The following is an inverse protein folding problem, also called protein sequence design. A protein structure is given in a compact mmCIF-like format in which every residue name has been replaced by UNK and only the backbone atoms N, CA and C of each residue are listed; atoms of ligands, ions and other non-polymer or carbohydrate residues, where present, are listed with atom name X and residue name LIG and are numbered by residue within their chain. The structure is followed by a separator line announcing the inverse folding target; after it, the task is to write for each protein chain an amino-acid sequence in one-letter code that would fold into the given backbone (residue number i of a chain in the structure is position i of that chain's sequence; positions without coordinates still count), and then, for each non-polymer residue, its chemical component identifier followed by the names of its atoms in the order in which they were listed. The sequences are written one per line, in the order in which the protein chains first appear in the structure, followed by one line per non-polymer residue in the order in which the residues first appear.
data_IF_287792245053
#
_entry.id   IF_287792245053
#
_cell.length_a   1.000
_cell.length_b   1.000
_cell.length_c   1.000
_cell.angle_alpha   90.00
_cell.angle_beta   90.00
_cell.angle_gamma   90.00
#
_symmetry.space_group_name_H-M   'P 1'
#
loop_
_entity.id
_entity.type
_entity.pdbx_description
1 polymer ?
#
# COMPACT_ATOMS: atom_id res chain seq x y z
N UNK A 1 -8.55 4.90 -22.48
CA UNK A 1 -8.74 5.65 -21.36
C UNK A 1 -7.39 4.71 -20.50
N UNK A 2 -6.63 5.75 -19.76
CA UNK A 2 -5.54 5.24 -19.27
C UNK A 2 -5.89 5.00 -18.04
N UNK A 3 -5.48 3.42 -17.80
CA UNK A 3 -5.99 2.42 -16.81
C UNK A 3 -5.64 3.24 -15.12
N UNK A 4 -6.30 3.52 -14.52
CA UNK A 4 -6.42 4.57 -13.10
C UNK A 4 -5.81 3.75 -11.68
N UNK A 5 -5.62 2.07 -11.97
CA UNK A 5 -5.08 1.35 -11.21
C UNK A 5 -3.83 0.26 -11.91
N UNK A 6 -3.14 0.60 -11.30
CA UNK A 6 -2.20 -0.87 -11.56
C UNK A 6 -1.80 -1.87 -9.96
N UNK A 7 -1.27 -3.15 -11.06
CA UNK A 7 -0.87 -3.95 -9.69
C UNK A 7 0.55 -4.11 -9.24
N UNK A 8 1.27 -4.34 -8.54
CA UNK A 8 2.79 -4.14 -7.99
C UNK A 8 3.20 -5.66 -6.84
N UNK A 9 3.99 -6.15 -6.61
CA UNK A 9 4.44 -6.70 -5.50
C UNK A 9 5.56 -5.84 -4.88
N UNK A 10 5.27 -5.26 -3.64
CA UNK A 10 6.84 -4.72 -3.11
C UNK A 10 6.36 -4.92 -1.70
N UNK A 11 7.92 -4.10 -1.13
CA UNK A 11 8.06 -4.72 0.69
C UNK A 11 7.67 -3.46 0.96
N UNK A 12 7.38 -3.57 2.18
CA UNK A 12 6.65 -2.07 2.93
C UNK A 12 8.19 -1.67 3.80
N UNK A 13 8.93 -1.08 3.63
CA UNK A 13 9.99 -0.04 3.98
C UNK A 13 10.31 1.04 4.89
N UNK A 14 8.70 1.25 4.69
CA UNK A 14 8.53 2.33 6.01
C UNK A 14 6.74 2.38 6.04
N UNK A 15 6.71 2.27 7.57
CA UNK A 15 4.93 2.83 7.93
C UNK A 15 4.84 4.18 9.08
N UNK A 16 3.95 4.83 8.65
CA UNK A 16 3.48 6.05 9.35
C UNK A 16 2.21 5.85 9.61
N UNK A 17 1.68 6.14 10.80
CA UNK A 17 -0.16 6.80 10.72
C UNK A 17 -0.27 8.21 10.23
N UNK A 18 -1.44 7.93 9.40
CA UNK A 18 -1.93 9.25 8.49
C UNK A 18 -3.19 9.30 9.09
N UNK A 19 -3.21 10.32 9.43
CA UNK A 19 -5.05 10.30 10.12
C UNK A 19 -5.37 9.51 11.03
N UNK A 20 -6.69 9.54 11.48
CA UNK A 20 -7.18 8.82 12.62
C UNK A 20 -6.75 6.79 11.97
N UNK A 21 -7.33 6.95 11.04
CA UNK A 21 -7.24 5.28 10.47
C UNK A 21 -6.85 4.74 9.16
N UNK A 22 -5.77 5.78 8.96
CA UNK A 22 -4.57 5.23 7.59
C UNK A 22 -3.73 5.22 8.17
N UNK A 23 -3.38 4.58 7.26
CA UNK A 23 -1.12 4.61 7.30
C UNK A 23 -0.57 4.74 5.70
N UNK A 24 0.18 5.69 5.94
CA UNK A 24 0.85 6.00 4.75
C UNK A 24 2.69 5.07 4.93
N UNK A 25 2.63 4.44 3.79
CA UNK A 25 3.56 3.37 3.62
C UNK A 25 4.46 3.91 2.52
N UNK A 26 6.05 3.34 2.71
CA UNK A 26 6.83 3.27 1.52
C UNK A 26 7.26 2.23 0.99
N UNK A 27 6.75 1.62 0.20
CA UNK A 27 7.01 0.42 -0.90
C UNK A 27 8.32 0.34 -1.25
N UNK A 28 9.03 -0.54 -1.51
CA UNK A 28 9.99 -0.93 -2.80
C UNK A 28 10.12 -1.96 -3.31
N UNK A 29 9.44 -1.86 -4.68
CA UNK A 29 8.98 -2.73 -5.14
C UNK A 29 10.38 -3.12 -6.93
N UNK A 30 10.31 -4.51 -7.03
CA UNK A 30 11.20 -4.41 -8.17
C UNK A 30 11.38 -3.58 -9.42
N UNK A 31 9.89 -3.37 -10.36
CA UNK A 31 9.58 -3.12 -11.46
C UNK A 31 9.60 -1.40 -11.43
N UNK A 32 9.03 -0.61 -10.32
CA UNK A 32 8.86 0.07 -10.10
C UNK A 32 9.57 1.44 -9.01
N UNK A 33 10.36 0.52 -8.33
CA UNK A 33 11.20 1.06 -7.21
C UNK A 33 10.21 1.78 -6.16
N UNK A 34 10.61 2.64 -5.93
CA UNK A 34 10.17 3.53 -4.43
C UNK A 34 8.81 3.96 -4.49
N UNK A 35 7.56 3.26 -4.25
CA UNK A 35 6.50 4.24 -4.26
C UNK A 35 6.21 4.59 -3.10
N UNK A 36 5.19 6.09 -3.12
CA UNK A 36 4.60 6.02 -1.49
C UNK A 36 3.09 6.03 -2.11
N UNK A 37 2.70 5.60 -0.44
CA UNK A 37 0.84 4.90 -0.74
C UNK A 37 0.05 5.05 -0.17
N UNK A 38 -0.80 5.73 0.45
CA UNK A 38 -1.98 5.68 1.43
C UNK A 38 -2.58 3.84 1.80
N UNK A 39 -2.64 3.51 2.25
CA UNK A 39 -3.46 2.12 2.69
C UNK A 39 -4.86 3.09 3.87
N UNK A 40 -5.73 3.22 3.33
CA UNK A 40 -6.80 3.59 3.87
C UNK A 40 -7.66 2.87 4.55
N UNK A 41 -8.20 3.15 5.89
CA UNK A 41 -8.60 1.96 6.77
C UNK A 41 -8.03 1.51 7.54
N UNK A 42 -6.20 1.70 7.04
CA UNK A 42 -5.24 0.54 7.56
C UNK A 42 -5.29 -0.25 8.77
N UNK A 43 -6.13 0.91 9.82
CA UNK A 43 -5.92 0.63 11.56
C UNK A 43 -7.06 0.93 11.93
N UNK A 44 -8.23 0.44 10.81
CA UNK A 44 -9.43 -0.04 11.91
C UNK A 44 -9.63 -1.54 11.82
N UNK A 45 -10.19 -1.73 13.59
CA UNK A 45 -10.01 -3.06 14.14
C UNK A 45 -10.60 -4.29 12.88
N UNK A 46 -11.30 -4.15 11.88
CA UNK A 46 -11.90 -5.07 10.97
C UNK A 46 -11.19 -4.69 9.69
N UNK A 47 -9.99 -4.00 9.45
CA UNK A 47 -9.58 -3.99 8.22
C UNK A 47 -8.93 -5.15 7.64
N UNK A 48 -9.21 -5.43 6.64
CA UNK A 48 -8.59 -6.60 5.87
C UNK A 48 -6.66 -6.36 5.35
N UNK A 49 -6.98 -4.75 5.68
CA UNK A 49 -5.47 -4.68 4.93
C UNK A 49 -4.16 -4.99 5.99
N UNK A 50 -4.49 -4.76 7.17
CA UNK A 50 -3.46 -4.43 8.39
C UNK A 50 -2.74 -5.44 8.36
N UNK A 51 -2.75 -6.60 8.00
CA UNK A 51 -2.00 -7.69 8.37
C UNK A 51 -1.04 -7.53 6.65
N UNK A 52 -1.63 -7.27 5.83
CA UNK A 52 -0.38 -6.97 4.64
C UNK A 52 0.07 -5.77 4.44
N UNK A 53 -0.04 -4.51 5.93
CA UNK A 53 0.66 -3.46 5.08
C UNK A 53 1.61 -3.47 6.79
N UNK A 54 2.43 -4.10 7.12
CA UNK A 54 3.48 -4.31 8.16
C UNK A 54 4.33 -4.28 7.70
N UNK A 55 5.49 -3.22 8.54
CA UNK A 55 6.66 -2.98 8.42
C UNK A 55 7.48 -4.33 8.08
N UNK A 56 8.42 -4.53 6.62
CA UNK A 56 8.99 -5.70 6.18
C UNK A 56 7.93 -6.70 5.70
N UNK A 57 6.63 -6.72 5.82
CA UNK A 57 5.91 -7.50 4.58
C UNK A 57 6.20 -7.07 3.49
N UNK A 58 6.04 -8.70 2.59
CA UNK A 58 5.89 -8.85 1.31
C UNK A 58 4.52 -8.94 0.63
N UNK A 59 4.05 -7.70 0.06
CA UNK A 59 2.76 -8.02 -0.37
C UNK A 59 2.06 -7.51 -1.81
N UNK A 60 1.41 -8.02 -2.46
CA UNK A 60 0.88 -7.59 -3.47
C UNK A 60 0.02 -6.91 -3.59
N UNK A 61 0.02 -5.59 -3.83
CA UNK A 61 -0.82 -3.98 -3.88
C UNK A 61 -1.54 -4.20 -5.43
N UNK A 62 -2.73 -3.71 -5.31
CA UNK A 62 -3.31 -3.00 -6.03
C UNK A 62 -3.62 -1.38 -5.48
N UNK A 63 -3.25 -0.72 -6.62
CA UNK A 63 -3.13 0.46 -6.53
C UNK A 63 -3.92 1.68 -7.22
N UNK A 64 -4.45 2.51 -6.87
CA UNK A 64 -5.18 3.72 -7.63
C UNK A 64 -3.80 4.95 -7.79
N UNK A 65 -3.82 5.25 -9.19
CA UNK A 65 -2.53 6.02 -9.28
C UNK A 65 -2.82 7.78 -9.19
N UNK A 66 -2.30 8.27 -7.74
CA UNK A 66 -2.61 9.23 -7.63
C UNK A 66 -1.73 10.19 -8.39
N UNK A 67 -2.09 11.88 -8.37
CA UNK A 67 -0.97 12.68 -8.57
C UNK A 67 0.78 12.39 -7.69
N UNK A 68 0.59 12.77 -6.35
CA UNK A 68 1.49 12.62 -5.62
C UNK A 68 1.44 11.44 -4.83
N UNK A 69 0.24 10.92 -4.31
CA UNK A 69 0.04 9.39 -3.46
C UNK A 69 -0.75 8.97 -4.15
N UNK A 70 -0.05 7.14 -4.04
CA UNK A 70 -1.16 6.11 -4.95
C UNK A 70 -1.92 6.28 -3.55
N UNK A 71 -3.02 4.98 -3.73
CA UNK A 71 -4.61 5.13 -2.80
C UNK A 71 -4.21 3.35 -2.80
N UNK A 72 -3.47 2.78 -1.65
CA UNK A 72 -3.53 1.08 -1.56
C UNK A 72 -5.40 0.41 -2.05
N UNK A 73 -6.06 0.43 -2.69
CA UNK A 73 -7.05 -0.63 -3.01
C UNK A 73 -7.19 -1.91 -2.11
N UNK A 74 -6.54 -2.55 -2.47
CA UNK A 74 -6.20 -3.96 -2.01
C UNK A 74 -5.06 -4.69 -1.53
N UNK A 75 -4.45 -5.08 -0.79
CA UNK A 75 -3.16 -5.46 -0.52
C UNK A 75 -3.49 -7.27 -0.10
N UNK A 76 -2.51 -7.98 0.01
CA UNK A 76 -2.02 -9.38 -0.49
C UNK A 76 -0.67 -10.03 0.34
N UNK A 77 -0.42 -10.38 1.22
CA UNK A 77 0.90 -11.28 1.34
C UNK A 77 0.71 -12.09 0.27
N UNK A 78 2.02 -11.68 0.13
CA UNK A 78 3.07 -13.36 -0.92
C UNK A 78 4.02 -13.91 0.11
N UNK A 79 3.62 -15.05 0.09
CA UNK A 79 4.76 -15.96 1.11
C UNK A 79 5.79 -16.13 0.63
#
# INVERSE_FOLDING_TARGET
MRERTFRTEAIVIKRRNFGEADRLLTLFSREQGKIRAIAKGARKPQSRKTGHVELFMRSKFLMAKGKDLNIITQAEMVE
#
